data_IF_473987749981
#
_entry.id   IF_473987749981
#
_cell.length_a   1.000
_cell.length_b   1.000
_cell.length_c   1.000
_cell.angle_alpha   90.00
_cell.angle_beta   90.00
_cell.angle_gamma   90.00
#
_symmetry.space_group_name_H-M   'P 1'
#
loop_
_entity.id
_entity.type
_entity.pdbx_description
1 polymer ?
#
# COMPACT_ATOMS: atom_id res chain seq x y z
N UNK A 1 -10.68 -66.54 35.28
CA UNK A 1 -11.43 -65.63 34.70
C UNK A 1 -10.95 -65.97 33.04
N UNK A 2 -10.94 -66.51 31.85
CA UNK A 2 -10.50 -65.73 30.73
C UNK A 2 -10.95 -64.88 29.78
N UNK A 3 -9.39 -64.15 29.35
CA UNK A 3 -9.74 -62.83 28.48
C UNK A 3 -10.00 -63.64 27.22
N UNK A 4 -11.18 -63.46 26.13
CA UNK A 4 -11.26 -63.42 25.27
C UNK A 4 -10.40 -62.05 24.55
N UNK A 5 -10.05 -62.47 23.66
CA UNK A 5 -9.32 -61.26 22.02
C UNK A 5 -10.54 -61.30 21.54
N UNK A 6 -11.12 -59.94 21.36
CA UNK A 6 -11.73 -59.99 19.91
C UNK A 6 -11.38 -59.20 18.49
N UNK A 7 -10.67 -59.81 17.43
CA UNK A 7 -10.04 -59.53 16.30
C UNK A 7 -11.02 -57.88 15.60
N UNK A 8 -10.00 -57.06 15.41
CA UNK A 8 -10.00 -55.92 15.28
C UNK A 8 -10.12 -56.33 13.23
N UNK A 9 -11.61 -56.31 13.13
CA UNK A 9 -11.92 -56.10 11.13
C UNK A 9 -11.60 -54.89 11.15
N UNK A 10 -10.51 -54.08 10.35
CA UNK A 10 -10.39 -53.28 9.78
C UNK A 10 -11.08 -52.89 8.63
N UNK A 11 -11.60 -52.43 8.19
CA UNK A 11 -13.18 -51.89 7.35
C UNK A 11 -11.87 -50.77 6.61
N UNK A 12 -11.39 -51.19 5.71
CA UNK A 12 -10.84 -49.59 4.47
C UNK A 12 -12.64 -49.70 3.92
N UNK A 13 -13.03 -48.18 4.37
CA UNK A 13 -13.74 -47.17 4.13
C UNK A 13 -12.43 -47.12 2.31
N UNK A 14 -12.39 -47.36 1.41
CA UNK A 14 -12.50 -47.00 0.05
C UNK A 14 -13.34 -45.42 -0.30
N UNK A 15 -12.63 -44.21 -0.07
CA UNK A 15 -13.49 -43.19 -0.10
C UNK A 15 -13.28 -42.64 -2.01
N UNK A 16 -13.76 -43.29 -2.63
CA UNK A 16 -14.41 -42.97 -4.21
C UNK A 16 -13.76 -41.41 -4.50
N UNK A 17 -12.65 -41.24 -5.05
CA UNK A 17 -11.69 -40.03 -5.35
C UNK A 17 -13.21 -39.54 -6.34
N UNK A 18 -13.10 -38.10 -5.67
CA UNK A 18 -14.23 -36.83 -6.38
C UNK A 18 -13.18 -36.90 -7.91
N UNK A 19 -13.83 -36.66 -9.06
CA UNK A 19 -13.14 -36.19 -10.08
C UNK A 19 -13.41 -34.77 -10.12
N UNK A 20 -12.12 -34.19 -10.20
CA UNK A 20 -11.68 -32.41 -9.98
C UNK A 20 -12.99 -31.50 -10.50
N UNK A 21 -13.39 -30.80 -9.48
CA UNK A 21 -14.52 -29.60 -10.55
C UNK A 21 -13.70 -28.45 -10.80
N UNK A 22 -13.95 -27.98 -11.87
CA UNK A 22 -13.66 -27.15 -12.95
C UNK A 22 -14.67 -25.72 -12.62
N UNK A 23 -14.51 -24.99 -12.43
CA UNK A 23 -14.85 -23.45 -11.80
C UNK A 23 -14.70 -22.01 -12.99
N UNK A 24 -15.55 -21.18 -13.05
CA UNK A 24 -14.87 -19.72 -13.51
C UNK A 24 -14.22 -19.46 -12.79
N UNK A 25 -13.02 -18.79 -13.76
CA UNK A 25 -11.73 -17.60 -13.27
C UNK A 25 -11.86 -16.57 -14.06
N UNK A 26 -11.84 -15.59 -13.80
CA UNK A 26 -10.96 -14.36 -14.79
C UNK A 26 -10.10 -13.68 -14.00
N UNK A 27 -8.69 -13.65 -14.88
CA UNK A 27 -7.86 -12.80 -14.47
C UNK A 27 -7.01 -11.68 -15.46
N UNK A 28 -6.51 -10.43 -14.57
CA UNK A 28 -6.19 -8.96 -15.33
C UNK A 28 -4.73 -9.47 -15.36
N UNK A 29 -4.27 -9.10 -16.78
CA UNK A 29 -2.78 -8.81 -17.14
C UNK A 29 -2.65 -7.47 -17.20
N UNK A 30 -2.35 -6.14 -16.60
CA UNK A 30 -1.88 -4.80 -16.79
C UNK A 30 -0.87 -4.85 -17.96
N UNK A 31 0.11 -5.39 -17.57
CA UNK A 31 1.26 -5.23 -18.47
C UNK A 31 0.55 -5.78 -20.38
N UNK A 32 -0.26 -6.88 -20.75
CA UNK A 32 -0.70 -7.01 -21.73
C UNK A 32 -1.80 -6.37 -21.56
N UNK A 33 -2.32 -5.61 -20.84
CA UNK A 33 -3.97 -4.67 -20.91
C UNK A 33 -4.61 -5.76 -21.73
N UNK A 34 -5.05 -7.07 -20.98
CA UNK A 34 -5.97 -7.82 -20.86
C UNK A 34 -6.69 -8.76 -20.03
N UNK A 35 -8.03 -8.87 -20.26
CA UNK A 35 -8.74 -10.20 -19.30
C UNK A 35 -8.64 -11.37 -19.72
N UNK A 36 -8.45 -12.68 -19.05
CA UNK A 36 -8.23 -14.16 -19.48
C UNK A 36 -9.55 -14.83 -18.52
N UNK A 37 -10.27 -15.66 -19.10
CA UNK A 37 -11.19 -16.33 -18.43
C UNK A 37 -11.17 -17.53 -19.13
N UNK A 38 -11.22 -19.04 -18.22
CA UNK A 38 -10.85 -19.92 -18.06
C UNK A 38 -11.90 -20.41 -17.32
N UNK A 39 -12.18 -22.08 -17.59
CA UNK A 39 -12.84 -23.20 -16.56
C UNK A 39 -11.04 -23.70 -15.95
N UNK A 40 -10.75 -23.75 -14.74
CA UNK A 40 -9.88 -24.16 -14.08
C UNK A 40 -10.27 -24.97 -12.52
N UNK A 41 -9.71 -25.90 -12.17
CA UNK A 41 -9.77 -25.58 -10.55
C UNK A 41 -9.16 -24.90 -9.46
N UNK A 42 -8.02 -24.50 -9.91
CA UNK A 42 -7.42 -23.04 -9.91
C UNK A 42 -7.20 -22.13 -10.99
N UNK A 43 -6.65 -20.73 -10.74
CA UNK A 43 -6.30 -19.68 -11.81
C UNK A 43 -5.16 -20.08 -12.69
N UNK A 44 -4.09 -20.83 -12.29
CA UNK A 44 -2.77 -21.11 -12.35
C UNK A 44 -2.84 -22.19 -12.92
N UNK A 45 -3.56 -23.32 -13.30
CA UNK A 45 -3.53 -24.37 -14.11
C UNK A 45 -4.19 -24.21 -15.19
N UNK A 46 -3.83 -25.03 -16.09
CA UNK A 46 -4.61 -24.79 -17.83
C UNK A 46 -5.85 -25.11 -18.30
N UNK A 47 -6.65 -24.18 -18.37
CA UNK A 47 -7.98 -24.31 -18.56
C UNK A 47 -8.68 -25.59 -19.15
N UNK A 48 -9.69 -25.86 -19.22
CA UNK A 48 -10.40 -27.41 -19.63
C UNK A 48 -11.33 -26.59 -20.70
N UNK A 49 -11.14 -27.03 -21.89
CA UNK A 49 -12.18 -26.53 -23.11
C UNK A 49 -13.11 -25.94 -22.85
N UNK A 50 -13.45 -24.99 -22.95
CA UNK A 50 -14.95 -24.41 -22.46
C UNK A 50 -15.99 -25.04 -23.85
N UNK A 51 -15.66 -25.36 -24.80
CA UNK A 51 -16.20 -26.10 -26.16
C UNK A 51 -17.91 -25.08 -26.52
N UNK A 52 -18.70 -26.27 -26.05
CA UNK A 52 -19.99 -25.62 -26.34
C UNK A 52 -19.91 -23.87 -25.55
N UNK A 53 -19.71 -24.31 -24.51
CA UNK A 53 -20.09 -23.14 -23.39
C UNK A 53 -19.71 -21.50 -24.03
N UNK A 54 -18.55 -21.56 -24.90
CA UNK A 54 -18.19 -20.28 -24.91
C UNK A 54 -19.22 -19.15 -25.30
N UNK A 55 -20.42 -19.17 -25.94
CA UNK A 55 -21.45 -18.18 -26.43
C UNK A 55 -22.26 -18.02 -24.82
N UNK A 56 -21.96 -18.70 -23.76
CA UNK A 56 -22.84 -18.42 -22.89
C UNK A 56 -21.59 -17.73 -22.19
N UNK A 57 -20.56 -17.32 -22.31
CA UNK A 57 -19.62 -16.25 -21.11
C UNK A 57 -19.73 -15.22 -21.80
N UNK A 58 -20.32 -14.11 -20.46
CA UNK A 58 -20.23 -13.17 -21.07
C UNK A 58 -19.49 -12.29 -19.62
N UNK A 59 -18.69 -11.24 -20.43
CA UNK A 59 -17.64 -10.57 -19.23
C UNK A 59 -18.05 -9.07 -19.87
N UNK A 60 -17.82 -8.68 -18.64
CA UNK A 60 -17.94 -6.64 -18.53
C UNK A 60 -16.57 -5.87 -18.30
N UNK A 61 -16.87 -4.42 -18.11
CA UNK A 61 -15.81 -4.02 -17.49
C UNK A 61 -16.68 -2.86 -16.36
N UNK A 62 -16.13 -2.09 -15.93
CA UNK A 62 -16.96 -1.04 -15.08
C UNK A 62 -16.52 0.66 -15.87
N UNK A 63 -18.08 1.22 -15.80
CA UNK A 63 -19.27 0.89 -15.89
C UNK A 63 -19.44 -0.21 -16.94
N UNK A 64 -20.58 -0.78 -16.43
CA UNK A 64 -20.83 -2.57 -17.37
C UNK A 64 -20.76 -2.36 -18.34
N UNK A 65 -20.15 -2.19 -19.37
CA UNK A 65 -19.40 -1.91 -20.66
C UNK A 65 -19.43 -3.64 -21.19
N UNK A 66 -19.98 -4.28 -22.22
CA UNK A 66 -19.36 -5.37 -22.20
C UNK A 66 -18.35 -5.98 -22.99
N UNK A 67 -17.27 -7.21 -23.10
CA UNK A 67 -16.37 -7.24 -23.59
C UNK A 67 -16.02 -7.85 -24.57
N UNK A 68 -15.84 -7.85 -25.76
CA UNK A 68 -15.77 -8.46 -26.65
C UNK A 68 -14.64 -9.61 -26.60
N UNK A 69 -15.14 -11.56 -26.38
CA UNK A 69 -14.28 -12.17 -25.88
C UNK A 69 -13.57 -12.58 -27.29
N UNK A 70 -12.55 -13.01 -27.47
CA UNK A 70 -11.85 -14.47 -28.81
C UNK A 70 -11.38 -15.63 -27.83
N UNK A 71 -10.92 -16.07 -28.40
CA UNK A 71 -10.39 -18.01 -28.14
C UNK A 71 -9.40 -17.89 -27.90
N UNK A 72 -8.63 -17.95 -27.12
CA UNK A 72 -6.76 -18.21 -27.20
C UNK A 72 -6.46 -19.41 -26.50
N UNK A 73 -6.29 -20.24 -27.16
CA UNK A 73 -6.18 -22.27 -26.68
C UNK A 73 -7.62 -22.47 -25.63
N UNK A 74 -7.19 -23.02 -24.58
CA UNK A 74 -8.19 -22.95 -23.82
C UNK A 74 -8.98 -22.13 -22.65
N UNK A 75 -8.09 -20.41 -23.02
CA UNK A 75 -8.97 -19.65 -22.78
C UNK A 75 -9.71 -18.86 -23.90
N UNK A 76 -10.49 -18.10 -22.91
CA UNK A 76 -11.13 -16.38 -23.65
C UNK A 76 -10.45 -15.44 -23.21
N UNK A 77 -10.14 -14.42 -24.16
CA UNK A 77 -9.50 -13.07 -23.91
C UNK A 77 -9.93 -11.81 -24.72
N UNK A 78 -9.82 -10.89 -23.97
CA UNK A 78 -9.99 -9.47 -24.34
C UNK A 78 -9.32 -8.83 -24.01
N UNK A 79 -8.96 -7.11 -25.15
CA UNK A 79 -8.97 -6.15 -24.72
C UNK A 79 -9.03 -5.51 -23.34
N UNK A 80 -8.39 -5.11 -22.46
CA UNK A 80 -8.95 -4.37 -21.46
C UNK A 80 -7.91 -3.80 -20.08
N UNK A 81 -8.46 -2.60 -20.21
CA UNK A 81 -7.39 -1.06 -19.46
C UNK A 81 -7.89 -0.70 -17.66
N UNK A 82 -9.04 -1.52 -17.30
CA UNK A 82 -9.74 -1.42 -16.23
C UNK A 82 -9.47 -2.52 -15.62
N UNK A 83 -9.28 -1.84 -14.21
CA UNK A 83 -8.95 -2.58 -12.88
C UNK A 83 -9.18 -3.26 -12.36
N UNK A 84 -10.97 -3.14 -12.95
CA UNK A 84 -11.91 -4.61 -12.35
C UNK A 84 -12.61 -4.84 -13.37
N UNK A 85 -12.96 -6.42 -13.77
CA UNK A 85 -13.79 -7.16 -14.26
C UNK A 85 -14.88 -7.97 -14.00
N UNK A 86 -16.00 -7.79 -14.24
CA UNK A 86 -16.98 -9.15 -14.01
C UNK A 86 -17.07 -10.10 -14.99
N UNK A 87 -17.13 -11.48 -14.87
CA UNK A 87 -17.78 -12.36 -15.72
C UNK A 87 -18.95 -13.38 -15.05
N UNK A 88 -19.78 -13.46 -16.24
CA UNK A 88 -20.76 -14.63 -15.55
C UNK A 88 -20.57 -16.23 -17.05
N UNK A 89 -21.37 -17.40 -16.55
CA UNK A 89 -21.71 -18.17 -17.02
C UNK A 89 -22.51 -19.39 -16.22
N UNK A 90 -23.86 -19.34 -17.59
CA UNK A 90 -25.12 -19.65 -16.83
C UNK A 90 -24.99 -21.37 -17.11
N UNK A 91 -24.62 -22.50 -16.79
CA UNK A 91 -24.76 -23.86 -16.80
C UNK A 91 -26.01 -24.34 -16.88
N UNK A 92 -26.73 -23.86 -16.52
CA UNK A 92 -28.12 -23.99 -16.71
C UNK A 92 -28.45 -25.18 -15.56
N UNK A 93 -29.79 -25.98 -15.88
CA UNK A 93 -30.17 -26.95 -14.89
C UNK A 93 -29.10 -28.45 -15.25
N UNK A 94 -28.75 -29.55 -14.15
CA UNK A 94 -27.73 -30.41 -14.25
C UNK A 94 -28.88 -31.04 -13.35
N UNK A 95 -29.23 -32.26 -14.07
CA UNK A 95 -29.14 -33.85 -12.97
C UNK A 95 -27.94 -34.46 -12.57
N UNK A 96 -27.93 -34.41 -11.28
CA UNK A 96 -26.45 -35.35 -10.91
C UNK A 96 -27.14 -35.79 -9.63
N UNK A 97 -28.25 -36.58 -10.20
CA UNK A 97 -28.99 -37.30 -8.36
C UNK A 97 -28.34 -39.18 -8.63
N UNK A 98 -27.80 -39.21 -9.69
CA UNK A 98 -26.64 -40.37 -9.77
C UNK A 98 -25.56 -40.33 -9.08
N UNK A 99 -24.95 -39.11 -8.96
CA UNK A 99 -24.08 -38.84 -8.03
C UNK A 99 -24.53 -38.35 -6.51
N UNK A 100 -25.60 -38.01 -6.22
CA UNK A 100 -26.35 -38.20 -4.93
C UNK A 100 -25.62 -36.28 -4.28
N UNK A 101 -25.56 -35.50 -5.74
CA UNK A 101 -25.54 -33.86 -5.79
C UNK A 101 -26.64 -33.28 -6.16
N UNK A 102 -27.70 -34.04 -6.51
CA UNK A 102 -29.51 -33.14 -6.92
C UNK A 102 -29.52 -32.75 -7.79
N UNK A 103 -30.72 -32.42 -8.33
CA UNK A 103 -31.44 -31.51 -9.30
C UNK A 103 -31.14 -30.10 -9.19
N UNK A 104 -29.84 -29.43 -9.91
CA UNK A 104 -30.26 -28.07 -9.33
C UNK A 104 -29.74 -27.09 -10.58
N UNK A 105 -29.78 -25.70 -10.36
CA UNK A 105 -29.76 -25.01 -12.11
C UNK A 105 -28.21 -24.03 -10.96
N UNK A 106 -26.96 -24.80 -11.80
CA UNK A 106 -26.01 -23.76 -11.97
C UNK A 106 -25.58 -22.76 -12.44
N UNK A 107 -24.92 -21.79 -11.61
CA UNK A 107 -24.37 -20.53 -11.85
C UNK A 107 -23.06 -20.14 -11.89
N UNK A 108 -22.24 -20.30 -12.67
CA UNK A 108 -20.95 -19.06 -12.59
C UNK A 108 -20.71 -17.90 -12.16
N UNK A 109 -19.80 -17.10 -11.60
CA UNK A 109 -19.44 -15.76 -11.51
C UNK A 109 -18.00 -15.66 -11.18
N UNK A 110 -17.60 -14.84 -12.07
CA UNK A 110 -15.85 -14.56 -11.43
C UNK A 110 -15.68 -13.29 -11.98
N UNK A 111 -15.35 -12.59 -10.73
CA UNK A 111 -14.06 -10.78 -10.73
C UNK A 111 -13.01 -11.16 -10.80
N UNK A 112 -12.23 -10.54 -11.34
CA UNK A 112 -10.87 -10.37 -11.26
C UNK A 112 -10.68 -8.80 -11.28
N UNK A 113 -9.67 -8.65 -10.08
CA UNK A 113 -9.30 -7.04 -9.78
C UNK A 113 -7.96 -6.61 -10.11
N UNK A 114 -6.99 -5.55 -10.05
CA UNK A 114 -5.63 -5.39 -9.95
C UNK A 114 -5.01 -5.39 -8.42
N UNK A 115 -5.79 -4.83 -7.55
CA UNK A 115 -5.48 -5.04 -5.96
C UNK A 115 -6.80 -5.18 -5.37
N UNK A 116 -6.44 -4.68 -3.81
CA UNK A 116 -7.54 -5.04 -2.83
C UNK A 116 -9.00 -4.27 -2.71
N UNK A 117 -8.18 -3.04 -3.25
CA UNK A 117 -9.09 -1.71 -3.45
C UNK A 117 -9.76 -1.34 -4.44
N UNK A 118 -9.38 -2.06 -5.88
CA UNK A 118 -9.78 -2.45 -7.12
C UNK A 118 -11.26 -3.35 -6.73
N UNK A 119 -10.91 -4.04 -6.20
CA UNK A 119 -12.24 -5.73 -5.69
C UNK A 119 -13.30 -5.09 -4.86
N UNK A 120 -13.04 -3.51 -3.94
CA UNK A 120 -14.62 -3.00 -3.75
C UNK A 120 -15.59 -2.46 -4.37
N UNK A 121 -14.93 -2.19 -5.78
CA UNK A 121 -15.98 -1.98 -6.80
C UNK A 121 -16.82 -2.60 -7.41
N UNK A 122 -18.12 -2.44 -7.39
CA UNK A 122 -19.63 -3.57 -7.69
C UNK A 122 -19.62 -3.89 -8.99
N UNK A 123 -19.36 -4.92 -9.23
CA UNK A 123 -19.70 -5.26 -10.85
C UNK A 123 -20.77 -5.76 -11.57
N UNK A 124 -21.95 -6.15 -9.79
CA UNK A 124 -23.18 -6.69 -10.25
C UNK A 124 -23.71 -7.83 -10.37
N UNK A 125 -23.02 -8.58 -9.55
CA UNK A 125 -22.89 -10.35 -9.77
C UNK A 125 -23.67 -10.80 -8.57
N UNK A 126 -24.81 -12.07 -8.78
CA UNK A 126 -25.12 -12.70 -7.32
C UNK A 126 -24.49 -12.74 -6.44
N UNK A 127 -23.10 -13.46 -6.94
CA UNK A 127 -22.04 -14.25 -5.24
C UNK A 127 -20.77 -13.06 -5.57
N UNK A 128 -20.56 -12.13 -4.84
CA UNK A 128 -19.74 -11.08 -5.16
C UNK A 128 -18.62 -11.17 -3.92
N UNK A 129 -17.68 -10.95 -4.70
CA UNK A 129 -16.45 -11.07 -4.02
C UNK A 129 -15.94 -9.94 -3.77
N UNK A 130 -15.21 -9.47 -2.75
CA UNK A 130 -14.34 -8.54 -2.48
C UNK A 130 -12.89 -8.37 -1.37
N UNK A 131 -11.99 -8.05 -1.01
CA UNK A 131 -10.74 -8.26 0.01
C UNK A 131 -10.38 -6.96 0.43
N UNK A 132 -9.68 -7.02 1.85
CA UNK A 132 -9.31 -6.03 2.45
C UNK A 132 -7.92 -6.63 2.76
N UNK A 133 -6.89 -5.88 3.40
CA UNK A 133 -6.00 -6.12 4.06
C UNK A 133 -5.67 -5.76 5.50
N UNK A 134 -5.89 -6.58 6.80
CA UNK A 134 -6.09 -6.61 8.05
C UNK A 134 -5.04 -7.28 8.70
N UNK A 135 -3.74 -6.78 9.59
CA UNK A 135 -2.97 -6.97 10.24
C UNK A 135 -2.36 -8.27 9.36
N UNK A 136 -1.62 -7.82 7.92
CA UNK A 136 -1.09 -8.77 6.93
C UNK A 136 -1.69 -10.07 6.28
N UNK A 137 -3.04 -10.07 6.79
CA UNK A 137 -4.30 -11.12 6.36
C UNK A 137 -5.22 -10.65 5.92
N UNK A 138 -5.33 -11.38 4.35
CA UNK A 138 -6.56 -11.32 3.48
C UNK A 138 -7.62 -11.73 4.14
N UNK A 139 -8.85 -9.88 4.43
CA UNK A 139 -10.25 -10.81 4.68
C UNK A 139 -10.75 -10.75 3.83
N UNK A 140 -11.57 -11.72 3.21
CA UNK A 140 -12.43 -12.06 2.17
C UNK A 140 -13.97 -11.69 2.87
N UNK A 141 -14.66 -10.68 1.98
CA UNK A 141 -16.17 -10.68 1.88
C UNK A 141 -16.71 -11.26 1.18
N UNK A 142 -17.86 -11.84 1.20
CA UNK A 142 -19.20 -12.24 0.49
C UNK A 142 -20.60 -11.82 0.06
N UNK A 143 -20.88 -11.33 -0.58
CA UNK A 143 -21.83 -10.69 -0.58
C UNK A 143 -23.01 -11.95 -1.61
N UNK A 144 -23.70 -11.65 -1.34
CA UNK A 144 -25.26 -12.61 -2.02
C UNK A 144 -26.41 -11.75 -2.50
N UNK A 145 -26.47 -11.04 -3.65
CA UNK A 145 -27.33 -9.98 -3.70
C UNK A 145 -27.08 -8.89 -2.92
N UNK A 146 -25.87 -8.48 -3.06
CA UNK A 146 -25.22 -7.25 -2.20
C UNK A 146 -25.46 -7.37 -0.89
N UNK A 147 -26.23 -8.78 -0.28
CA UNK A 147 -26.33 -8.69 1.47
C UNK A 147 -24.76 -9.60 1.59
N UNK A 148 -24.64 -9.85 3.28
CA UNK A 148 -23.94 -10.39 3.41
C UNK A 148 -24.26 -11.70 3.43
N UNK A 149 -23.14 -12.99 3.11
CA UNK A 149 -23.30 -14.24 3.24
C UNK A 149 -23.10 -15.31 4.33
N UNK A 150 -23.70 -15.41 4.75
CA UNK A 150 -23.58 -16.04 6.28
C UNK A 150 -23.34 -17.65 5.87
N UNK A 151 -22.46 -18.13 6.52
CA UNK A 151 -22.15 -19.85 5.96
C UNK A 151 -22.05 -19.98 4.94
N UNK A 152 -21.47 -18.91 4.15
CA UNK A 152 -20.82 -19.48 2.16
C UNK A 152 -20.14 -20.36 2.25
N UNK A 153 -19.67 -21.32 1.92
CA UNK A 153 -18.56 -22.16 1.60
C UNK A 153 -17.06 -21.29 0.89
N UNK A 154 -15.83 -21.31 1.41
CA UNK A 154 -14.89 -20.71 0.51
C UNK A 154 -14.10 -21.70 0.70
N UNK A 155 -13.08 -21.25 -0.64
CA UNK A 155 -12.07 -21.95 -0.54
C UNK A 155 -11.17 -21.29 -1.15
N UNK A 156 -9.86 -20.99 -1.02
CA UNK A 156 -8.72 -20.23 -1.45
C UNK A 156 -7.25 -21.12 -1.87
N UNK A 157 -6.64 -21.02 -3.00
CA UNK A 157 -5.62 -21.48 -2.98
C UNK A 157 -4.56 -20.60 -2.09
N UNK A 158 -3.71 -21.15 -1.73
CA UNK A 158 -2.54 -20.69 -0.88
C UNK A 158 -1.22 -20.93 -1.67
N UNK A 159 -0.44 -19.90 -2.43
CA UNK A 159 0.75 -20.02 -2.92
C UNK A 159 1.30 -20.73 -2.40
N UNK A 160 2.34 -21.60 -3.44
CA UNK A 160 2.82 -22.55 -2.21
C UNK A 160 3.09 -23.74 -1.64
N UNK A 161 1.46 -23.79 -1.38
CA UNK A 161 1.00 -25.21 -0.64
C UNK A 161 0.02 -26.13 -1.77
N UNK A 162 0.37 -27.26 -1.42
CA UNK A 162 -0.22 -28.25 -2.00
C UNK A 162 -2.23 -27.95 -1.86
N UNK A 163 -2.53 -27.61 -0.08
CA UNK A 163 -3.41 -27.90 0.35
C UNK A 163 -4.39 -26.28 0.12
N UNK A 164 -5.58 -26.42 -0.66
CA UNK A 164 -6.18 -25.28 -0.47
C UNK A 164 -6.69 -25.07 0.87
N UNK A 165 -6.72 -23.41 0.74
CA UNK A 165 -7.46 -23.34 2.62
C UNK A 165 -8.91 -23.77 2.21
N UNK A 166 -9.80 -24.19 3.41
CA UNK A 166 -11.21 -24.39 2.90
C UNK A 166 -12.24 -23.54 4.84
N UNK A 167 -13.14 -22.82 4.63
CA UNK A 167 -13.66 -22.07 5.60
C UNK A 167 -15.01 -21.86 5.39
N UNK A 168 -16.03 -21.07 6.29
CA UNK A 168 -17.36 -20.44 6.04
C UNK A 168 -17.37 -19.35 6.04
N UNK A 169 -18.20 -18.43 6.15
CA UNK A 169 -17.74 -17.26 5.98
C UNK A 169 -19.03 -16.89 7.43
N UNK A 170 -18.73 -16.06 8.11
CA UNK A 170 -19.55 -15.77 9.43
C UNK A 170 -20.64 -14.68 9.44
N UNK A 171 -21.40 -14.27 9.96
CA UNK A 171 -22.91 -13.19 9.90
C UNK A 171 -22.77 -12.33 9.20
N UNK A 172 -21.50 -11.55 9.22
CA UNK A 172 -21.58 -10.43 8.53
C UNK A 172 -20.64 -10.69 6.97
N UNK A 173 -21.01 -12.31 6.70
CA UNK A 173 -20.18 -12.45 5.50
C UNK A 173 -18.60 -12.43 4.72
N UNK A 174 -18.09 -12.04 6.16
CA UNK A 174 -16.37 -12.60 6.19
C UNK A 174 -15.64 -13.87 6.62
N UNK A 175 -14.81 -13.94 6.11
CA UNK A 175 -13.47 -14.51 6.23
C UNK A 175 -12.33 -14.33 6.40
N UNK A 176 -11.69 -14.90 7.65
CA UNK A 176 -9.93 -14.40 7.62
C UNK A 176 -9.25 -15.57 6.64
N UNK A 177 -8.44 -15.00 5.37
CA UNK A 177 -7.64 -15.90 5.33
C UNK A 177 -6.04 -16.45 5.80
N UNK A 178 -5.69 -17.06 5.65
CA UNK A 178 -4.13 -17.71 6.18
C UNK A 178 -3.59 -16.00 5.42
N UNK A 179 -1.64 -15.98 5.94
CA UNK A 179 -1.23 -14.79 4.99
C UNK A 179 -1.38 -15.65 3.63
N UNK A 180 -1.11 -14.57 2.95
CA UNK A 180 -1.00 -14.92 1.42
C UNK A 180 -0.14 -13.88 0.51
N UNK A 181 0.95 -14.66 0.20
CA UNK A 181 1.93 -13.58 -0.89
C UNK A 181 1.58 -13.52 -2.11
N UNK A 182 1.62 -12.50 -2.87
CA UNK A 182 1.50 -12.65 -4.35
C UNK A 182 0.30 -12.37 -4.92
N UNK A 183 -0.52 -13.01 -5.95
CA UNK A 183 -1.83 -13.11 -6.39
C UNK A 183 -2.95 -14.09 -5.45
N UNK A 184 -4.07 -13.30 -5.36
CA UNK A 184 -5.30 -13.84 -4.64
C UNK A 184 -6.06 -14.90 -5.60
N UNK A 185 -6.59 -15.67 -4.93
CA UNK A 185 -7.58 -16.83 -5.60
C UNK A 185 -8.31 -17.16 -4.67
N UNK A 186 -9.58 -16.55 -5.23
CA UNK A 186 -10.57 -17.37 -4.16
C UNK A 186 -12.07 -17.38 -4.28
N UNK A 187 -12.78 -18.67 -4.10
CA UNK A 187 -13.95 -18.46 -4.53
C UNK A 187 -15.13 -19.37 -3.16
N UNK A 188 -16.67 -18.67 -3.61
CA UNK A 188 -17.05 -18.78 -2.66
C UNK A 188 -18.16 -19.50 -3.30
N UNK A 189 -19.28 -20.67 -2.69
CA UNK A 189 -20.52 -20.99 -2.83
C UNK A 189 -21.60 -20.84 -2.00
N UNK A 190 -22.94 -20.50 -3.13
CA UNK A 190 -24.15 -20.24 -1.98
C UNK A 190 -24.82 -20.79 -2.35
N UNK A 191 -25.83 -22.08 -1.79
CA UNK A 191 -26.97 -22.57 -2.30
C UNK A 191 -28.10 -21.51 -1.82
N UNK A 192 -29.57 -21.81 -2.99
CA UNK A 192 -30.48 -21.27 -2.82
C UNK A 192 -31.23 -22.38 -2.74
N UNK A 193 -32.28 -22.21 -1.72
CA UNK A 193 -33.28 -23.67 -1.54
C UNK A 193 -34.08 -23.47 -2.30
N UNK A 194 -34.53 -22.94 -3.02
CA UNK A 194 -35.58 -22.85 -4.11
C UNK A 194 -35.99 -23.52 -5.05
N UNK A 195 -37.00 -23.83 -5.45
CA UNK A 195 -37.67 -24.98 -6.71
C UNK A 195 -37.59 -24.18 -7.80
N UNK A 196 -37.51 -24.25 -8.98
CA UNK A 196 -38.23 -23.59 -10.23
C UNK A 196 -37.97 -24.34 -11.43
N UNK A 197 -38.29 -23.69 -12.98
CA UNK A 197 -37.67 -23.69 -14.01
C UNK A 197 -36.42 -23.23 -14.92
N UNK A 198 -35.27 -23.51 -15.41
CA UNK A 198 -34.97 -22.60 -15.96
C UNK A 198 -34.59 -23.57 -17.86
N UNK A 199 -34.88 -22.77 -18.93
CA UNK A 199 -34.70 -23.39 -20.22
C UNK A 199 -35.75 -24.43 -20.15
N UNK A 200 -37.01 -24.62 -20.10
CA UNK A 200 -37.82 -25.70 -19.53
C UNK A 200 -37.42 -27.00 -18.51
N UNK A 201 -36.61 -26.45 -18.04
CA UNK A 201 -36.04 -27.79 -17.11
C UNK A 201 -36.40 -26.95 -15.61
N UNK A 202 -37.16 -28.08 -14.85
CA UNK A 202 -37.24 -28.27 -13.32
C UNK A 202 -36.00 -28.00 -12.90
N UNK A 203 -35.93 -27.40 -11.70
CA UNK A 203 -34.32 -27.89 -10.50
C UNK A 203 -35.07 -27.11 -9.28
N UNK A 204 -34.21 -28.27 -7.84
CA UNK A 204 -34.94 -28.53 -6.84
C UNK A 204 -34.08 -27.61 -6.01
N UNK A 205 -32.91 -26.68 -6.30
CA UNK A 205 -32.29 -25.35 -5.77
C UNK A 205 -31.37 -25.14 -6.70
N UNK A 206 -30.66 -23.56 -6.59
CA UNK A 206 -29.75 -23.48 -7.10
C UNK A 206 -28.64 -23.32 -6.64
N UNK A 207 -27.22 -23.95 -7.06
CA UNK A 207 -25.97 -23.28 -6.51
C UNK A 207 -24.86 -22.34 -7.53
N UNK A 208 -24.98 -21.21 -6.49
CA UNK A 208 -24.44 -19.90 -7.13
C UNK A 208 -22.38 -20.13 -7.03
N UNK A 209 -21.41 -20.01 -7.43
CA UNK A 209 -19.80 -19.86 -7.48
C UNK A 209 -20.07 -18.69 -7.65
N UNK A 210 -19.12 -17.79 -6.76
CA UNK A 210 -18.21 -16.21 -6.86
C UNK A 210 -16.89 -17.08 -6.61
N UNK A 211 -16.32 -16.32 -7.99
CA UNK A 211 -15.18 -16.12 -8.08
C UNK A 211 -14.17 -15.17 -7.75
N UNK A 212 -12.97 -14.84 -7.02
CA UNK A 212 -12.02 -13.14 -6.80
C UNK A 212 -10.95 -14.06 -7.12
N UNK A 213 -10.16 -13.26 -8.19
CA UNK A 213 -9.43 -13.00 -8.40
C UNK A 213 -8.36 -11.48 -8.24
N UNK A 214 -7.41 -11.36 -7.16
CA UNK A 214 -6.77 -9.91 -7.26
C UNK A 214 -5.22 -9.99 -7.38
N UNK A 215 -4.46 -9.52 -8.32
CA UNK A 215 -3.90 -9.46 -9.30
C UNK A 215 -2.02 -9.15 -8.40
N UNK A 216 -2.49 -8.59 -7.00
CA UNK A 216 -1.48 -8.04 -6.18
C UNK A 216 -2.20 -7.59 -5.18
N UNK A 217 -1.93 -8.37 -3.73
CA UNK A 217 -2.19 -7.68 -2.46
C UNK A 217 -1.30 -6.70 -1.81
N UNK A 218 -0.26 -6.26 -2.60
CA UNK A 218 0.39 -5.06 -2.15
C UNK A 218 2.14 -5.88 -1.73
N UNK A 219 2.83 -4.82 -1.23
CA UNK A 219 3.91 -5.12 -0.52
C UNK A 219 3.52 -5.44 0.90
N UNK A 220 4.50 -6.39 1.22
CA UNK A 220 4.53 -7.22 2.90
C UNK A 220 4.23 -6.18 3.76
N UNK A 221 4.88 -4.80 3.48
CA UNK A 221 5.14 -3.93 4.52
C UNK A 221 3.95 -2.80 4.15
N UNK A 222 3.12 -2.59 2.92
CA UNK A 222 1.99 -2.28 3.05
C UNK A 222 0.82 -3.14 3.19
N UNK A 223 0.47 -4.11 3.20
CA UNK A 223 -0.16 -5.38 4.09
C UNK A 223 0.00 -4.98 5.59
N UNK A 224 0.71 -4.54 6.00
CA UNK A 224 1.30 -4.44 7.52
C UNK A 224 0.77 -2.88 8.13
N UNK A 225 0.80 -2.45 7.54
CA UNK A 225 0.61 -0.72 7.75
C UNK A 225 -0.80 -0.03 8.13
N UNK A 226 -0.72 0.58 9.27
CA UNK A 226 -1.83 1.04 9.43
C UNK A 226 -2.36 2.12 8.70
N UNK A 227 -3.62 2.05 7.96
CA UNK A 227 -4.25 2.97 6.80
C UNK A 227 -4.30 4.47 7.82
N UNK A 228 -4.50 4.38 8.56
CA UNK A 228 -4.34 6.09 9.27
C UNK A 228 -3.73 6.70 9.54
N UNK A 229 -2.40 5.20 10.39
CA UNK A 229 -1.28 6.39 10.22
C UNK A 229 -0.32 6.66 8.56
N UNK A 230 -0.43 5.81 7.95
CA UNK A 230 -0.47 6.24 6.13
C UNK A 230 -1.31 7.48 5.65
N UNK A 231 -2.33 7.93 5.97
CA UNK A 231 -2.89 9.11 5.78
C UNK A 231 -2.65 10.14 6.27
N UNK A 232 -2.21 10.07 7.73
CA UNK A 232 -2.06 11.30 8.36
C UNK A 232 -0.37 11.41 8.09
N UNK A 233 0.52 10.76 7.85
CA UNK A 233 1.73 10.82 7.59
C UNK A 233 1.68 11.34 5.47
N UNK A 234 1.27 11.14 4.75
CA UNK A 234 0.86 11.41 3.41
C UNK A 234 0.34 12.54 3.62
N UNK A 235 -0.46 12.90 4.54
CA UNK A 235 -1.57 14.41 4.32
C UNK A 235 0.01 15.40 5.18
N UNK A 236 0.54 14.78 6.34
CA UNK A 236 1.58 15.93 6.81
C UNK A 236 2.99 15.61 5.45
N UNK A 237 3.27 14.69 4.83
CA UNK A 237 4.42 15.26 3.84
C UNK A 237 3.78 16.34 3.01
N UNK A 238 2.66 16.10 2.58
CA UNK A 238 1.88 17.05 1.51
C UNK A 238 1.81 18.32 1.44
N UNK A 239 1.67 18.74 3.20
CA UNK A 239 1.14 20.22 4.06
C UNK A 239 2.72 20.46 3.85
N UNK A 240 4.00 20.19 3.38
CA UNK A 240 5.39 20.62 3.38
C UNK A 240 5.34 21.60 2.96
N UNK A 241 5.92 22.60 2.63
CA UNK A 241 6.53 23.51 1.33
C UNK A 241 7.64 22.67 0.62
N UNK A 242 7.66 22.31 -0.53
CA UNK A 242 9.41 21.48 -0.85
C UNK A 242 9.71 22.31 -2.29
N UNK A 243 10.20 22.13 -3.15
CA UNK A 243 10.98 22.75 -3.91
C UNK A 243 9.61 22.09 -5.16
N UNK A 244 9.31 23.43 -6.18
CA UNK A 244 9.23 22.97 -6.98
C UNK A 244 9.52 22.14 -8.09
N UNK A 245 9.00 21.09 -9.15
CA UNK A 245 9.47 20.51 -9.82
C UNK A 245 10.34 21.19 -10.73
N UNK A 246 9.45 22.35 -11.27
CA UNK A 246 10.39 22.67 -12.83
C UNK A 246 11.61 23.62 -12.23
N UNK A 247 12.33 23.50 -11.11
CA UNK A 247 13.86 24.59 -10.58
C UNK A 247 14.71 23.18 -11.72
N UNK A 248 15.42 24.04 -12.36
CA UNK A 248 16.59 23.72 -12.99
C UNK A 248 18.16 24.03 -11.72
N UNK A 249 18.04 25.30 -11.46
CA UNK A 249 19.64 25.28 -10.40
C UNK A 249 18.50 26.39 -9.52
N UNK A 250 19.25 26.64 -8.65
CA UNK A 250 19.46 27.71 -7.12
C UNK A 250 21.06 28.43 -7.18
N UNK A 251 21.08 29.93 -7.12
CA UNK A 251 22.28 30.33 -6.74
C UNK A 251 21.87 31.36 -6.16
N UNK A 252 23.81 31.70 -5.24
CA UNK A 252 23.41 32.70 -4.27
C UNK A 252 24.64 32.45 -3.66
N UNK A 253 24.89 34.11 -2.97
CA UNK A 253 26.05 34.24 -2.08
C UNK A 253 25.57 33.99 -0.62
N UNK A 254 26.36 33.03 0.04
CA UNK A 254 25.78 32.79 1.75
C UNK A 254 26.92 33.25 2.17
N UNK A 255 26.73 34.24 3.38
CA UNK A 255 27.90 34.52 4.49
C UNK A 255 27.31 33.82 5.47
N UNK A 256 28.25 33.88 5.95
CA UNK A 256 28.78 33.01 7.30
C UNK A 256 28.95 33.57 8.31
N UNK A 257 28.61 33.84 9.32
CA UNK A 257 29.06 34.81 10.69
C UNK A 257 29.38 33.97 12.03
N UNK A 258 30.64 33.54 12.24
CA UNK A 258 31.04 33.04 13.53
C UNK A 258 31.92 33.91 14.45
N UNK A 259 31.26 34.39 15.84
CA UNK A 259 32.47 35.13 16.41
C UNK A 259 32.81 36.25 16.00
N UNK A 260 31.88 37.02 15.83
CA UNK A 260 32.39 38.26 14.88
C UNK A 260 33.10 38.36 13.32
N UNK A 261 33.34 37.19 13.00
CA UNK A 261 34.02 36.92 12.06
C UNK A 261 32.83 36.62 10.74
N UNK A 262 33.04 37.62 9.89
CA UNK A 262 32.43 36.85 8.38
C UNK A 262 33.65 36.14 6.98
N UNK A 263 32.65 35.57 6.44
CA UNK A 263 33.36 34.93 5.57
C UNK A 263 31.94 34.53 4.26
N UNK A 264 32.09 34.74 3.01
CA UNK A 264 30.69 34.86 1.81
C UNK A 264 31.61 34.00 1.01
N UNK A 265 30.85 32.74 0.55
CA UNK A 265 30.59 31.69 -0.37
C UNK A 265 29.32 31.97 -1.65
N UNK A 266 30.05 31.81 -2.76
CA UNK A 266 28.78 31.46 -3.83
C UNK A 266 28.42 29.89 -3.13
N UNK A 267 27.07 29.80 -3.49
CA UNK A 267 26.38 28.95 -3.56
C UNK A 267 25.69 27.81 -4.59
N UNK A 268 25.76 26.57 -4.90
CA UNK A 268 25.05 26.22 -5.78
C UNK A 268 23.98 24.97 -6.10
N UNK A 269 22.62 25.23 -6.12
CA UNK A 269 21.72 23.85 -5.87
C UNK A 269 20.84 23.66 -7.14
N UNK A 270 21.13 22.16 -7.28
CA UNK A 270 20.27 21.52 -8.67
C UNK A 270 19.33 20.44 -7.93
N UNK A 271 18.26 20.22 -8.03
CA UNK A 271 17.31 19.35 -7.92
C UNK A 271 18.17 17.52 -8.17
N UNK A 272 17.90 16.83 -6.99
CA UNK A 272 18.68 15.40 -6.85
C UNK A 272 20.07 15.37 -6.72
N UNK A 273 20.90 16.64 -6.41
CA UNK A 273 21.98 16.63 -5.88
C UNK A 273 22.23 17.25 -4.56
N UNK A 274 23.01 17.50 -4.01
CA UNK A 274 23.77 18.28 -2.72
C UNK A 274 24.06 19.36 -3.11
N UNK A 275 23.53 20.39 -2.69
CA UNK A 275 23.94 21.78 -2.35
C UNK A 275 25.57 21.76 -2.13
N UNK A 276 26.10 22.45 -2.86
CA UNK A 276 27.64 22.85 -2.47
C UNK A 276 27.85 24.55 -2.81
N UNK A 277 29.07 24.77 -2.00
CA UNK A 277 29.74 26.14 -1.72
C UNK A 277 31.04 26.43 -2.68
N UNK A 278 31.24 27.42 -3.05
CA UNK A 278 32.81 27.62 -3.67
C UNK A 278 33.47 27.97 -2.38
N UNK A 279 34.45 26.83 -2.00
CA UNK A 279 35.10 26.96 -0.62
C UNK A 279 36.49 27.54 -0.76
N UNK A 280 36.87 28.20 -2.15
CA UNK A 280 37.77 28.73 -2.35
C UNK A 280 38.43 30.11 -0.97
N UNK A 281 37.20 30.33 -0.86
CA UNK A 281 37.51 31.76 0.11
C UNK A 281 37.22 31.70 1.63
N UNK A 282 37.11 30.36 2.34
CA UNK A 282 36.85 29.72 3.50
C UNK A 282 38.28 28.77 4.17
N UNK A 283 38.34 28.96 5.13
CA UNK A 283 39.31 27.86 5.81
C UNK A 283 38.51 26.52 5.98
N UNK A 284 39.29 25.33 6.42
CA UNK A 284 38.63 24.13 5.97
C UNK A 284 37.28 23.87 6.72
N UNK A 285 37.54 24.39 8.20
CA UNK A 285 36.24 24.11 9.24
C UNK A 285 35.50 24.45 8.92
N UNK A 286 35.23 25.64 8.16
CA UNK A 286 34.49 26.93 8.04
C UNK A 286 33.96 26.08 6.82
N UNK A 287 34.18 25.77 6.14
CA UNK A 287 34.00 24.89 4.67
C UNK A 287 32.99 23.93 4.68
N UNK A 288 33.63 23.40 5.85
CA UNK A 288 32.83 21.89 6.11
C UNK A 288 31.08 22.47 6.68
N UNK A 289 31.57 23.41 7.44
CA UNK A 289 30.14 23.69 8.03
C UNK A 289 29.34 24.53 7.38
N UNK A 290 29.66 25.03 6.65
CA UNK A 290 28.85 26.19 5.85
C UNK A 290 27.89 25.27 4.67
N UNK A 291 28.88 24.42 4.15
CA UNK A 291 28.41 23.49 2.80
C UNK A 291 27.45 22.25 3.82
N UNK A 292 27.89 21.90 4.90
CA UNK A 292 26.72 20.74 5.70
C UNK A 292 25.39 21.30 5.92
N UNK A 293 25.47 23.04 6.13
CA UNK A 293 24.30 24.03 6.78
C UNK A 293 23.26 23.94 5.65
N UNK A 294 24.35 24.76 4.20
CA UNK A 294 23.64 24.95 3.02
C UNK A 294 22.87 23.52 2.62
N UNK A 295 23.70 22.45 2.43
CA UNK A 295 22.95 21.33 2.02
C UNK A 295 21.56 20.50 2.60
N UNK A 296 21.85 21.09 3.83
CA UNK A 296 20.37 20.60 4.81
C UNK A 296 19.50 21.71 4.05
N UNK A 297 19.28 23.10 4.22
CA UNK A 297 18.37 23.69 3.91
C UNK A 297 17.86 23.16 2.87
N UNK A 298 18.61 23.53 1.51
CA UNK A 298 18.31 22.86 -0.01
C UNK A 298 17.61 21.55 0.36
N UNK A 299 18.61 20.24 0.66
CA UNK A 299 18.17 18.89 0.33
C UNK A 299 17.25 18.19 1.19
N UNK A 300 16.69 18.85 2.61
CA UNK A 300 15.67 18.34 2.81
C UNK A 300 14.03 18.70 2.70
N UNK A 301 14.30 19.71 1.54
CA UNK A 301 13.40 19.69 0.79
C UNK A 301 12.77 19.57 -1.18
N UNK A 302 13.58 19.03 -0.85
CA UNK A 302 13.59 18.28 -2.25
C UNK A 302 11.81 17.27 -2.46
N UNK A 303 11.05 17.47 -4.02
CA UNK A 303 10.01 17.05 -3.49
C UNK A 303 10.42 15.60 -3.85
N UNK A 304 10.13 14.75 -2.79
CA UNK A 304 9.93 13.30 -3.27
C UNK A 304 8.70 12.37 -2.86
N UNK A 305 7.75 11.54 -3.89
CA UNK A 305 6.66 11.58 -3.39
C UNK A 305 6.28 10.54 -2.33
N UNK A 306 5.60 10.53 -1.20
CA UNK A 306 5.34 10.21 0.09
C UNK A 306 5.74 8.92 -0.09
N UNK A 307 5.27 7.98 -1.15
CA UNK A 307 5.27 6.05 -1.69
C UNK A 307 6.87 5.95 -1.54
N UNK A 308 7.41 7.02 -2.20
CA UNK A 308 8.90 6.48 -2.40
C UNK A 308 9.81 7.04 -1.66
N UNK A 309 9.18 7.51 -0.34
CA UNK A 309 10.06 7.98 0.80
C UNK A 309 9.00 7.25 2.19
N UNK A 310 9.45 7.57 3.20
CA UNK A 310 8.69 7.35 4.30
C UNK A 310 7.08 5.85 3.77
N UNK A 311 6.04 6.28 2.98
CA UNK A 311 5.29 5.34 2.71
C UNK A 311 5.68 4.46 2.06
N UNK A 312 7.11 3.83 1.74
CA UNK A 312 7.15 2.88 1.06
C UNK A 312 7.57 1.77 2.31
N UNK A 313 7.60 2.03 3.78
CA UNK A 313 7.79 1.70 4.97
C UNK A 313 7.00 1.02 5.59
N UNK A 314 6.84 -0.21 6.80
CA UNK A 314 5.19 -0.18 7.18
C UNK A 314 5.37 1.03 8.42
N UNK A 315 4.18 1.60 8.52
CA UNK A 315 3.52 2.27 9.36
C UNK A 315 2.59 1.73 10.45
N UNK A 316 2.87 2.16 11.62
CA UNK A 316 1.66 1.93 13.17
C UNK A 316 1.58 2.80 13.87
N UNK A 317 0.73 3.26 14.46
CA UNK A 317 0.33 4.09 15.96
C UNK A 317 0.67 3.67 16.84
N UNK A 318 1.94 4.49 17.43
CA UNK A 318 2.75 3.64 18.85
C UNK A 318 1.34 4.20 20.24
N UNK A 319 0.86 5.55 20.20
CA UNK A 319 -0.27 6.16 20.90
C UNK A 319 -0.99 7.46 20.38
N UNK A 320 -1.31 8.32 20.76
CA UNK A 320 -1.98 9.78 21.18
C UNK A 320 -1.68 10.55 21.90
N UNK A 321 -1.50 11.60 21.98
CA UNK A 321 -1.91 12.27 23.57
C UNK A 321 -2.13 14.33 22.36
N UNK A 322 -1.94 15.12 23.64
CA UNK A 322 -2.13 16.32 23.31
C UNK A 322 -1.27 17.39 22.74
N UNK A 323 -0.22 16.30 22.36
CA UNK A 323 0.88 17.01 21.78
C UNK A 323 1.09 16.27 20.16
N UNK A 324 0.08 15.31 20.29
CA UNK A 324 -0.24 14.89 18.72
C UNK A 324 0.01 12.93 18.61
N UNK A 325 0.04 12.07 17.53
CA UNK A 325 -0.04 10.82 17.04
C UNK A 325 1.19 10.52 16.75
N UNK A 326 1.78 9.82 17.68
CA UNK A 326 2.98 8.97 17.70
C UNK A 326 2.90 7.97 17.08
N UNK A 327 3.86 7.88 15.29
CA UNK A 327 3.96 6.67 14.53
C UNK A 327 5.14 6.09 14.46
N UNK A 328 5.43 4.77 14.28
CA UNK A 328 6.60 4.27 13.76
C UNK A 328 6.57 4.21 12.60
N UNK A 329 8.16 4.08 12.05
CA UNK A 329 8.23 4.01 10.73
C UNK A 329 9.22 2.80 10.48
N UNK A 330 8.94 1.74 10.11
CA UNK A 330 9.57 0.06 10.16
C UNK A 330 10.61 0.19 9.37
N UNK A 331 11.42 1.38 9.14
CA UNK A 331 13.08 1.56 8.29
C UNK A 331 14.31 1.36 9.23
N UNK A 332 15.18 1.15 8.82
CA UNK A 332 16.69 0.63 9.27
C UNK A 332 16.61 1.65 10.19
N UNK A 333 16.46 2.97 10.64
CA UNK A 333 17.28 4.30 11.15
C UNK A 333 16.08 4.05 13.18
N UNK A 334 15.13 2.95 13.14
CA UNK A 334 13.72 3.16 13.85
C UNK A 334 13.29 4.40 14.27
N UNK A 335 12.94 4.48 13.24
CA UNK A 335 12.33 6.19 12.94
C UNK A 335 11.32 6.10 13.63
N UNK A 336 11.04 7.02 14.19
CA UNK A 336 9.43 7.87 14.96
C UNK A 336 9.15 8.85 14.75
N UNK A 337 8.37 9.60 14.28
CA UNK A 337 7.33 10.82 13.65
C UNK A 337 6.27 10.76 14.14
N UNK A 338 6.08 12.07 15.19
CA UNK A 338 4.72 12.87 15.56
C UNK A 338 3.99 13.42 14.83
N UNK A 339 2.56 13.26 14.50
CA UNK A 339 1.92 14.22 13.63
C UNK A 339 1.32 15.06 15.02
N UNK A 340 0.75 16.39 14.31
CA UNK A 340 0.09 16.90 15.15
C UNK A 340 -1.09 18.12 14.13
N UNK A 341 -2.14 17.77 13.75
CA UNK A 341 -2.85 17.92 12.22
C UNK A 341 -2.27 17.25 11.34
N UNK A 342 -2.42 18.47 10.46
CA UNK A 342 -1.32 17.43 9.13
C UNK A 342 -0.12 17.81 9.18
N UNK A 343 0.88 18.50 10.46
CA UNK A 343 2.28 19.07 10.53
C UNK A 343 3.09 18.00 11.36
N UNK A 344 4.43 17.64 11.15
CA UNK A 344 5.70 17.09 11.42
C UNK A 344 6.11 17.98 12.79
N UNK A 345 6.03 17.83 13.80
CA UNK A 345 6.17 18.15 15.21
C UNK A 345 7.41 17.32 15.60
N UNK A 346 7.31 16.08 15.32
CA UNK A 346 8.49 15.77 16.00
C UNK A 346 9.32 14.47 15.07
N UNK A 347 10.96 14.49 14.67
CA UNK A 347 11.00 13.28 14.17
C UNK A 347 12.57 12.96 15.18
N UNK A 348 12.48 11.27 15.58
CA UNK A 348 13.64 11.01 15.77
C UNK A 348 14.10 9.56 15.06
N UNK A 349 15.56 9.41 15.33
CA UNK A 349 15.87 8.42 13.57
C UNK A 349 17.51 8.03 14.69
N UNK A 350 17.66 7.22 14.75
CA UNK A 350 19.27 6.71 14.40
C UNK A 350 19.51 6.71 13.26
N UNK A 351 21.24 7.29 13.00
CA UNK A 351 22.02 7.96 11.53
C UNK A 351 23.24 8.18 12.36
N UNK A 352 24.31 7.47 11.62
CA UNK A 352 25.24 7.22 11.28
C UNK A 352 26.14 7.42 13.57
N UNK A 353 25.66 6.42 14.05
CA UNK A 353 25.86 5.87 15.69
C UNK A 353 25.72 6.82 16.47
N UNK A 354 24.78 8.18 15.99
CA UNK A 354 23.74 8.53 17.21
C UNK A 354 22.20 8.50 16.61
N UNK A 355 21.86 8.73 18.09
CA UNK A 355 20.41 9.13 18.23
C UNK A 355 19.84 11.02 18.13
N UNK A 356 18.71 10.92 17.58
CA UNK A 356 18.32 12.59 17.40
C UNK A 356 16.78 12.67 17.27
N UNK A 357 16.80 13.87 18.27
CA UNK A 357 15.49 14.14 17.63
C UNK A 357 15.09 15.42 17.52
N UNK A 358 14.65 15.54 16.45
CA UNK A 358 14.12 16.94 16.02
C UNK A 358 12.86 17.12 16.35
N UNK A 359 12.60 18.68 17.06
CA UNK A 359 11.51 19.11 17.75
C UNK A 359 11.18 20.70 16.94
N UNK A 360 10.05 20.51 15.94
CA UNK A 360 9.37 21.81 15.71
C UNK A 360 8.49 22.38 16.38
N UNK A 361 9.50 23.69 16.61
CA UNK A 361 8.66 24.63 17.48
C UNK A 361 7.95 25.90 16.87
N UNK A 362 8.04 26.46 15.99
CA UNK A 362 7.22 27.30 15.00
C UNK A 362 7.39 27.08 13.50
N UNK A 363 6.26 27.15 12.79
CA UNK A 363 6.21 27.23 11.59
C UNK A 363 5.70 28.71 10.70
N UNK A 364 6.70 28.29 9.57
CA UNK A 364 5.60 29.63 8.69
C UNK A 364 5.02 29.09 7.78
N UNK A 365 3.62 29.50 7.98
CA UNK A 365 2.87 28.76 6.34
C UNK A 365 3.11 29.85 5.23
N UNK A 366 3.24 29.66 4.14
CA UNK A 366 3.21 30.20 2.70
C UNK A 366 1.75 30.77 2.47
N UNK A 367 1.20 31.72 1.23
CA UNK A 367 0.19 31.76 1.16
C UNK A 367 -0.88 30.67 0.77
N UNK A 368 -0.02 29.77 0.15
CA UNK A 368 -0.45 28.58 -0.39
C UNK A 368 -1.17 27.56 0.89
N UNK A 369 -0.93 27.88 2.28
CA UNK A 369 -1.06 27.01 3.14
C UNK A 369 -0.44 25.73 3.51
N UNK A 370 1.12 26.00 3.07
CA UNK A 370 2.53 25.22 3.32
C UNK A 370 3.19 25.60 4.28
N UNK A 371 3.66 24.53 4.84
CA UNK A 371 4.48 24.47 5.99
C UNK A 371 6.06 24.85 5.48
N UNK A 372 6.61 25.34 6.21
CA UNK A 372 7.82 26.00 6.18
C UNK A 372 8.65 25.76 7.93
N UNK A 373 9.35 25.07 8.18
CA UNK A 373 10.06 25.27 9.77
C UNK A 373 10.64 26.15 9.72
N UNK A 374 10.24 27.16 10.95
CA UNK A 374 10.74 28.24 11.07
C UNK A 374 11.37 28.38 12.58
N UNK A 375 11.54 27.80 13.55
CA UNK A 375 12.25 27.47 14.74
C UNK A 375 11.91 25.68 15.21
N UNK A 376 13.03 24.85 15.67
CA UNK A 376 13.33 23.66 16.08
C UNK A 376 14.43 23.43 16.31
N UNK A 377 14.35 22.24 17.11
CA UNK A 377 15.54 22.08 17.95
C UNK A 377 15.92 20.45 17.06
N UNK A 378 17.53 20.25 17.50
CA UNK A 378 17.81 19.05 17.06
C UNK A 378 18.52 18.67 18.60
N UNK A 379 18.34 17.62 18.88
CA UNK A 379 18.89 17.05 20.41
C UNK A 379 19.54 15.87 19.68
N UNK A 380 20.99 15.26 20.30
CA UNK A 380 21.93 14.63 20.19
C UNK A 380 21.71 13.60 21.52
N UNK A 381 21.62 12.34 21.12
CA UNK A 381 21.59 11.46 22.48
C UNK A 381 23.02 10.32 22.40
N UNK A 382 23.55 9.78 23.30
CA UNK A 382 24.43 8.44 23.06
C UNK A 382 23.67 7.65 22.94
N UNK A 383 23.77 6.98 21.82
CA UNK A 383 22.91 5.39 21.79
C UNK A 383 22.95 4.75 23.03
N UNK A 384 23.96 4.50 23.60
CA UNK A 384 24.41 3.43 24.48
C UNK A 384 24.13 3.87 25.98
N UNK A 385 24.03 5.12 25.83
CA UNK A 385 24.01 6.01 27.78
C UNK A 385 22.82 6.55 27.64
N UNK A 386 22.61 6.80 26.52
CA UNK A 386 21.10 7.82 26.51
C UNK A 386 21.33 9.52 27.03
N UNK A 387 22.69 9.58 26.78
CA UNK A 387 23.11 10.66 27.82
C UNK A 387 22.54 11.97 26.52
N UNK A 388 22.38 12.76 26.68
CA UNK A 388 22.16 13.99 25.94
C UNK A 388 23.51 14.62 25.52
N UNK A 389 24.51 14.84 24.39
CA UNK A 389 25.64 15.01 24.42
C UNK A 389 25.60 16.58 23.69
N UNK A 390 24.42 16.39 22.43
CA UNK A 390 24.53 18.05 21.88
C UNK A 390 23.16 18.53 21.92
N UNK A 391 22.66 19.73 21.75
CA UNK A 391 21.55 20.21 21.48
C UNK A 391 21.90 21.57 20.70
N UNK A 392 20.82 21.65 19.42
CA UNK A 392 21.16 22.99 18.69
C UNK A 392 19.94 23.04 18.38
N UNK A 393 19.47 24.62 18.67
CA UNK A 393 18.18 25.67 18.12
C UNK A 393 19.00 25.91 17.31
N UNK A 394 17.72 26.03 15.82
CA UNK A 394 17.24 26.77 14.84
C UNK A 394 16.92 27.87 14.65
N UNK A 395 16.75 28.98 13.87
CA UNK A 395 15.86 29.91 13.68
C UNK A 395 15.89 30.20 12.04
N UNK A 396 14.96 29.69 11.63
CA UNK A 396 15.30 30.41 9.70
C UNK A 396 13.78 31.48 9.57
N UNK A 397 14.28 32.12 8.34
CA UNK A 397 13.50 32.97 7.81
C UNK A 397 13.53 32.35 6.46
N UNK A 398 12.73 33.17 5.92
CA UNK A 398 12.93 32.42 4.40
C UNK A 398 12.16 33.85 3.30
N UNK A 399 12.24 34.10 1.96
CA UNK A 399 12.37 34.75 1.05
C UNK A 399 11.05 34.18 0.33
N UNK A 400 10.97 34.67 -0.94
CA UNK A 400 10.17 34.19 -2.12
C UNK A 400 11.34 35.07 -3.11
N UNK A 401 11.31 34.25 -4.02
CA UNK A 401 12.37 34.38 -5.41
C UNK A 401 11.84 33.69 -6.95
N UNK A 402 10.95 34.73 -7.94
CA UNK A 402 10.32 33.63 -8.70
C UNK A 402 9.10 32.37 -8.44
N UNK A 403 8.44 32.73 -7.76
CA UNK A 403 7.48 31.45 -7.03
C UNK A 403 8.17 30.74 -6.13
N UNK A 404 9.34 30.57 -5.48
CA UNK A 404 10.46 29.69 -4.82
C UNK A 404 10.77 30.26 -3.55
N UNK A 405 10.27 29.41 -2.38
CA UNK A 405 10.51 30.02 -1.09
C UNK A 405 12.11 29.77 -0.63
N UNK A 406 13.23 30.35 -0.70
CA UNK A 406 14.09 29.97 -0.21
C UNK A 406 14.39 30.57 1.37
N UNK A 407 15.38 29.98 2.26
CA UNK A 407 16.43 30.52 2.72
C UNK A 407 16.56 32.07 2.67
N UNK A 408 16.64 33.01 3.66
CA UNK A 408 16.94 33.94 3.72
C UNK A 408 17.81 34.35 4.97
N UNK A 409 17.88 33.92 6.02
CA UNK A 409 18.72 34.04 6.89
C UNK A 409 18.48 32.44 7.85
N UNK A 410 19.56 31.64 8.32
CA UNK A 410 19.70 30.91 9.34
C UNK A 410 20.53 31.55 10.63
N UNK A 411 20.02 30.91 12.06
CA UNK A 411 20.45 30.93 12.91
C UNK A 411 20.74 29.92 14.05
N UNK A 412 21.78 29.61 13.92
CA UNK A 412 22.16 28.13 15.06
C UNK A 412 22.81 28.31 16.22
N UNK A 413 22.13 28.43 17.60
CA UNK A 413 22.75 27.73 18.53
C UNK A 413 23.07 26.42 19.07
N UNK A 414 23.99 25.86 19.45
CA UNK A 414 25.07 24.52 19.81
C UNK A 414 25.57 25.18 21.31
N UNK A 415 24.56 23.97 22.18
CA UNK A 415 25.02 24.11 23.23
C UNK A 415 25.98 22.72 23.08
N UNK A 416 26.58 22.48 23.91
CA UNK A 416 27.79 21.13 24.14
C UNK A 416 28.69 21.65 24.94
N UNK A 417 29.07 20.44 25.68
CA UNK A 417 30.28 20.32 26.95
C UNK A 417 30.42 21.86 27.60
N UNK A 418 28.99 21.94 27.91
CA UNK A 418 29.12 23.24 28.92
C UNK A 418 29.52 24.63 28.14
N UNK A 419 29.29 24.81 27.13
CA UNK A 419 29.57 26.13 26.03
C UNK A 419 28.59 25.69 24.84
N UNK A 420 28.30 27.20 24.57
CA UNK A 420 27.17 28.10 24.09
C UNK A 420 27.83 28.20 22.75
N UNK A 421 28.10 28.01 21.74
CA UNK A 421 28.30 28.91 19.79
C UNK A 421 27.13 29.44 19.30
N UNK A 422 27.45 30.55 18.91
CA UNK A 422 26.32 30.20 17.60
C UNK A 422 26.95 30.95 16.32
N UNK A 423 25.96 30.43 15.07
CA UNK A 423 26.52 30.45 13.57
C UNK A 423 25.45 31.17 12.99
N UNK A 424 25.55 32.20 12.21
CA UNK A 424 24.42 32.70 11.53
C UNK A 424 24.95 32.26 10.23
N UNK A 425 24.13 32.13 9.33
CA UNK A 425 23.60 32.04 7.70
C UNK A 425 22.73 33.57 7.07
N UNK A 426 23.65 33.99 6.31
CA UNK A 426 22.76 35.16 5.20
C UNK A 426 23.06 34.67 3.94
N UNK A 427 21.69 34.54 3.51
CA UNK A 427 21.41 34.65 1.73
C UNK A 427 21.14 35.44 0.78
N UNK A 428 21.95 35.84 -0.06
CA UNK A 428 21.72 37.46 -1.00
C UNK A 428 22.07 36.65 -2.37
N UNK A 429 21.78 38.00 -3.40
CA UNK A 429 22.02 37.29 -4.62
C UNK A 429 20.80 35.86 -5.09
N UNK A 430 20.09 35.57 -4.49
CA UNK A 430 19.46 34.81 -5.23
C UNK A 430 18.70 34.30 -6.26
N UNK A 431 19.06 33.29 -7.28
CA UNK A 431 18.39 33.58 -8.60
C UNK A 431 18.31 32.17 -8.70
N UNK A 432 16.71 32.15 -8.91
CA UNK A 432 15.87 30.71 -10.04
C UNK A 432 16.19 30.33 -11.41
N UNK A 433 16.79 29.72 -11.59
CA UNK A 433 16.62 29.23 -13.28
C UNK A 433 15.30 28.24 -13.00
N UNK A 434 14.13 28.04 -13.92
CA UNK A 434 13.20 27.65 -14.31
C UNK A 434 13.14 26.46 -15.63
N UNK A 435 12.19 25.76 -15.71
CA UNK A 435 12.32 24.72 -16.61
C UNK A 435 11.55 25.14 -17.78
#
# INVERSE_FOLDING_TARGET
MKIRSLPFVLAAFAVPALAPAHFLWASLDPAAKTVAIGLTENPEESAVFLAERIPLVKAWGVPAKPLKLEEDGTWLKAPFKGDVAGVSLNYSVLDKRDQNRGLFWLYYYAKAALTPEASQTKVGIAVELSVVMKDGKPVVTVLHNGKPAEKASVVAVIPGKEETFKGETAADGTITLPEISGKLAVRAMVTENEKGTEGGKAYDFRRLYGSLTVQSLGSRAMRLTDTKAYEMMERASLARQTMPKDIKEVTGTVEFLRDGKSTKAPFVFKPGTRATIDKSKLDATAAEEVEAQVASLFNHRQSVPFSEGNGKHTLKILGEDETGTLISVGDDKESTIKIKGDEIVEVSRMMHGNKFIITTLDTVRTPAGKSLPKIYTVTYFDPQTQALTKAQSFTDAYTEVNGVWLPLTREIKTAQAGKIGTVQLRFSDLKVTRG
#
